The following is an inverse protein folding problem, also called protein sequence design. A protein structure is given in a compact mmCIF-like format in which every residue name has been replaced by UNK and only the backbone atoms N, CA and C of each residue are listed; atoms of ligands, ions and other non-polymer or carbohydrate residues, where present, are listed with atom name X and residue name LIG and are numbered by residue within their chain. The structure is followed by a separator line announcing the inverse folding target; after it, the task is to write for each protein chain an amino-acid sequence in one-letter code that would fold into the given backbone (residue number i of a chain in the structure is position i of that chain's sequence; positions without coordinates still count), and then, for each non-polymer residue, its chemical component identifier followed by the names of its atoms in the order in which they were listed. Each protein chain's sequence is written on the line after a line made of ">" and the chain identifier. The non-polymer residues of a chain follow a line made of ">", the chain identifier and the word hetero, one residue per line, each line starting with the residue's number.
data_IF_568639637417
#
_entry.id   IF_568639637417
#
_cell.length_a   1.000
_cell.length_b   1.000
_cell.length_c   1.000
_cell.angle_alpha   90.00
_cell.angle_beta   90.00
_cell.angle_gamma   90.00
#
_symmetry.space_group_name_H-M   'P 1'
#
loop_
_entity.id
_entity.type
_entity.pdbx_description
1 polymer ?
#
# COMPACT_ATOMS: atom_id res chain seq x y z
N UNK A 1 10.76 -10.11 10.97
CA UNK A 1 9.64 -8.94 11.50
C UNK A 1 9.39 -8.80 9.43
N UNK A 2 8.09 -9.12 9.68
CA UNK A 2 7.07 -8.73 8.22
C UNK A 2 7.21 -7.36 7.94
N UNK A 3 8.02 -6.65 6.84
CA UNK A 3 7.80 -5.15 6.61
C UNK A 3 6.40 -4.70 5.97
N UNK A 4 6.51 -3.23 6.62
CA UNK A 4 5.22 -2.28 6.47
C UNK A 4 4.63 -2.58 5.35
N UNK A 5 5.10 -2.42 3.74
CA UNK A 5 4.73 -2.77 2.72
C UNK A 5 4.19 -4.23 2.58
N UNK A 6 4.64 -5.27 3.33
CA UNK A 6 3.84 -6.98 2.73
C UNK A 6 2.57 -6.48 3.54
N UNK A 7 2.34 -6.18 4.79
CA UNK A 7 1.37 -6.11 5.42
C UNK A 7 0.76 -5.46 4.67
N UNK A 8 0.47 -3.77 4.05
CA UNK A 8 -0.31 -3.08 3.12
C UNK A 8 -0.39 -3.49 2.20
N UNK A 9 0.41 -4.73 1.27
CA UNK A 9 0.07 -5.38 0.02
C UNK A 9 -1.21 -6.74 0.50
N UNK A 10 -1.19 -6.59 1.52
CA UNK A 10 -1.99 -8.05 2.17
C UNK A 10 -3.41 -7.23 2.44
N UNK A 11 -3.47 -5.90 3.10
CA UNK A 11 -4.66 -5.81 4.01
C UNK A 11 -5.17 -4.38 3.40
N UNK A 12 -4.60 -4.07 2.98
CA UNK A 12 -4.56 -2.06 2.26
C UNK A 12 -4.70 -1.90 1.15
N UNK A 13 -3.69 -2.44 0.38
CA UNK A 13 -3.42 -2.00 -0.59
C UNK A 13 -3.69 -2.53 -1.79
N UNK A 14 -4.59 -2.46 -3.14
CA UNK A 14 -4.87 -3.43 -4.15
C UNK A 14 -3.79 -3.85 -5.35
N UNK A 15 -4.26 -4.48 -6.08
CA UNK A 15 -3.66 -4.79 -6.74
C UNK A 15 -4.04 -4.16 -7.87
N UNK A 16 -3.37 -3.33 -9.02
CA UNK A 16 -3.92 -2.27 -9.77
C UNK A 16 -3.71 -0.76 -9.46
N UNK A 17 -3.84 -0.80 -8.20
CA UNK A 17 -3.99 0.56 -7.60
C UNK A 17 -2.74 1.35 -6.88
N UNK A 18 -2.36 0.54 -5.80
CA UNK A 18 -1.10 1.13 -5.26
C UNK A 18 0.10 0.02 -5.75
N UNK A 19 -0.11 -0.80 -6.01
CA UNK A 19 0.62 -1.83 -6.83
C UNK A 19 0.88 -2.98 -7.50
N UNK A 20 1.84 -3.15 -8.56
CA UNK A 20 1.06 -4.27 -9.53
C UNK A 20 2.08 -5.32 -9.99
N UNK A 21 2.29 -6.58 -10.44
CA UNK A 21 3.35 -7.65 -10.41
C UNK A 21 3.80 -7.30 -11.63
N UNK A 22 5.05 -7.32 -12.30
CA UNK A 22 5.42 -7.20 -13.55
C UNK A 22 5.86 -8.52 -14.02
N UNK A 23 6.21 -8.41 -15.37
CA UNK A 23 6.79 -9.71 -16.04
C UNK A 23 7.39 -9.22 -17.47
N UNK A 24 8.61 -9.64 -17.64
CA UNK A 24 8.98 -9.67 -19.29
C UNK A 24 8.16 -10.79 -20.32
N UNK A 25 7.69 -11.71 -19.38
CA UNK A 25 7.60 -13.23 -20.08
C UNK A 25 5.97 -13.53 -20.21
N UNK A 26 5.21 -12.24 -20.00
CA UNK A 26 3.65 -12.57 -19.67
C UNK A 26 3.30 -12.41 -19.04
N UNK A 27 2.08 -13.75 -18.47
CA UNK A 27 1.20 -13.37 -17.07
C UNK A 27 1.79 -13.16 -15.73
N UNK A 28 1.70 -12.22 -14.97
CA UNK A 28 2.64 -11.80 -13.99
C UNK A 28 2.53 -13.31 -12.64
N UNK A 29 3.49 -13.37 -12.03
CA UNK A 29 3.18 -14.68 -10.66
C UNK A 29 2.94 -13.81 -9.01
N UNK A 30 2.56 -14.55 -8.36
CA UNK A 30 2.93 -13.78 -6.83
C UNK A 30 4.44 -13.56 -6.85
N UNK A 31 5.13 -14.17 -7.37
CA UNK A 31 6.50 -13.82 -6.79
C UNK A 31 7.18 -12.80 -8.28
N UNK A 32 6.83 -12.69 -8.79
CA UNK A 32 7.31 -12.01 -10.15
C UNK A 32 7.38 -10.25 -8.85
N UNK A 33 8.35 -9.66 -9.69
CA UNK A 33 8.61 -8.21 -9.34
C UNK A 33 7.50 -7.33 -9.29
N UNK A 34 7.46 -6.67 -8.21
CA UNK A 34 6.32 -5.66 -8.02
C UNK A 34 6.50 -3.95 -8.50
N UNK A 35 6.23 -3.30 -8.68
CA UNK A 35 6.08 -2.03 -9.47
C UNK A 35 5.34 -1.49 -8.16
N UNK A 36 5.42 -0.35 -7.40
CA UNK A 36 4.52 0.28 -7.00
C UNK A 36 4.19 1.96 -7.68
N UNK A 37 3.07 2.37 -6.99
CA UNK A 37 2.16 3.33 -7.95
C UNK A 37 2.48 4.47 -6.43
N UNK A 38 3.42 5.44 -6.73
CA UNK A 38 4.02 6.14 -5.69
C UNK A 38 2.74 6.99 -5.19
N UNK A 39 2.41 7.84 -6.53
CA UNK A 39 1.05 8.83 -6.09
C UNK A 39 -0.17 8.41 -5.01
N UNK A 40 -0.42 6.93 -5.18
CA UNK A 40 -2.02 5.94 -4.86
C UNK A 40 -1.25 5.83 -3.43
N UNK A 41 0.28 5.57 -3.42
CA UNK A 41 0.85 5.06 -1.59
C UNK A 41 0.97 6.43 -0.98
N UNK A 42 1.08 7.42 -1.62
CA UNK A 42 1.15 8.72 -0.40
C UNK A 42 -0.73 8.95 -0.81
N UNK A 43 -1.27 9.12 -1.40
CA UNK A 43 -2.42 9.67 -1.31
C UNK A 43 -3.60 7.96 0.10
N UNK A 44 -2.92 7.32 0.14
CA UNK A 44 -3.16 6.08 1.25
C UNK A 44 -2.48 6.16 2.71
N UNK A 45 -1.09 6.88 2.40
CA UNK A 45 -0.47 7.60 3.78
C UNK A 45 -1.15 8.70 4.46
N UNK A 46 -1.32 9.54 3.34
CA UNK A 46 -2.12 10.84 4.18
C UNK A 46 -3.92 10.71 4.41
N UNK A 47 -4.63 9.56 4.28
CA UNK A 47 -5.81 9.27 4.70
C UNK A 47 -5.42 8.44 6.34
N UNK A 48 -4.22 8.09 6.10
CA UNK A 48 -4.15 6.86 7.98
C UNK A 48 -4.07 8.18 8.74
N UNK A 49 -4.87 8.17 9.95
CA UNK A 49 -4.62 8.96 11.25
C UNK A 49 -3.19 8.73 11.67
N UNK A 50 -2.52 9.86 11.92
CA UNK A 50 -1.40 9.64 12.29
C UNK A 50 -1.92 9.41 13.88
N UNK A 51 -0.71 8.80 14.67
CA UNK A 51 -0.66 8.70 15.88
C UNK A 51 -0.03 9.73 16.18
N UNK A 52 -1.17 10.46 17.00
CA UNK A 52 -0.54 11.81 17.19
C UNK A 52 -1.95 12.69 17.00
N UNK A 53 -2.80 12.57 16.09
CA UNK A 53 -4.09 13.16 16.05
C UNK A 53 -5.14 12.86 17.19
N UNK A 54 -5.40 13.33 18.13
CA UNK A 54 -6.12 13.15 19.03
C UNK A 54 -7.46 13.70 18.93
N UNK A 55 -8.40 13.01 18.46
CA UNK A 55 -9.87 14.12 18.75
C UNK A 55 -9.75 14.88 19.48
N UNK A 56 -9.93 16.70 19.40
CA UNK A 56 -10.00 17.47 20.01
C UNK A 56 -11.79 17.93 20.18
N UNK A 57 -12.49 17.34 20.05
CA UNK A 57 -14.12 16.78 19.97
C UNK A 57 -14.53 16.77 21.17
N UNK A 58 -13.59 17.53 22.23
CA UNK A 58 -14.69 17.52 23.95
C UNK A 58 -15.83 17.99 23.92
N UNK A 59 -16.89 17.50 23.72
CA UNK A 59 -18.09 17.56 24.12
C UNK A 59 -18.32 18.93 25.59
#
# INVERSE_FOLDING_TARGET
>A
RRGTITRARKKSWLLGREYRHVTPEGKPKPTSECMYNRKAINAWLEAQKQPGDRDERKE
#
